data_IF_720950208371
#
_entry.id   IF_720950208371
#
_cell.length_a   1.000
_cell.length_b   1.000
_cell.length_c   1.000
_cell.angle_alpha   90.00
_cell.angle_beta   90.00
_cell.angle_gamma   90.00
#
_symmetry.space_group_name_H-M   'P 1'
#
loop_
_entity.id
_entity.type
_entity.pdbx_description
1 polymer ?
#
# COMPACT_ATOMS: atom_id res chain seq x y z
N UNK A 1 18.08 -8.16 -73.99
CA UNK A 1 18.01 -7.04 -72.99
C UNK A 1 17.15 -7.28 -72.13
N UNK A 2 18.24 -7.13 -70.96
CA UNK A 2 18.19 -7.52 -69.24
C UNK A 2 17.05 -6.31 -68.37
N UNK A 3 16.10 -6.84 -68.17
CA UNK A 3 15.32 -6.22 -67.45
C UNK A 3 15.22 -6.31 -65.73
N UNK A 4 16.43 -5.52 -65.29
CA UNK A 4 16.85 -5.00 -63.97
C UNK A 4 15.86 -4.42 -62.99
N UNK A 5 15.49 -5.16 -61.80
CA UNK A 5 15.17 -4.14 -60.52
C UNK A 5 14.06 -3.49 -60.34
N UNK A 6 12.85 -4.25 -59.86
CA UNK A 6 12.40 -3.57 -59.49
C UNK A 6 12.31 -4.02 -57.80
N UNK A 7 13.30 -2.83 -57.08
CA UNK A 7 12.98 -2.86 -55.48
C UNK A 7 11.87 -2.85 -55.04
N UNK A 8 11.64 -3.54 -54.20
CA UNK A 8 10.35 -3.69 -53.30
C UNK A 8 11.04 -2.60 -52.23
N UNK A 9 10.18 -1.42 -52.61
CA UNK A 9 10.09 0.14 -51.32
C UNK A 9 9.32 -0.91 -50.04
N UNK A 10 9.97 -1.15 -49.41
CA UNK A 10 9.61 -1.13 -47.94
C UNK A 10 9.29 0.70 -47.62
N UNK A 11 8.12 1.21 -48.46
CA UNK A 11 8.07 2.20 -47.62
C UNK A 11 7.14 1.77 -46.18
N UNK A 12 7.84 2.29 -45.24
CA UNK A 12 6.95 2.33 -44.00
C UNK A 12 6.07 3.46 -44.42
N UNK A 13 4.98 3.79 -44.11
CA UNK A 13 4.37 5.04 -44.62
C UNK A 13 4.54 5.41 -42.83
N UNK A 14 5.06 6.27 -43.01
CA UNK A 14 4.66 7.43 -42.31
C UNK A 14 3.61 8.08 -42.71
N UNK A 15 2.38 7.51 -42.19
CA UNK A 15 1.09 7.91 -42.15
C UNK A 15 1.24 9.71 -41.73
N UNK A 16 1.15 10.62 -42.52
CA UNK A 16 0.96 12.22 -41.89
C UNK A 16 -0.16 12.30 -41.68
N UNK A 17 -0.80 12.38 -40.21
CA UNK A 17 -2.01 13.14 -40.05
C UNK A 17 -3.37 12.50 -39.84
N UNK A 18 -2.89 11.35 -38.92
CA UNK A 18 -4.47 10.93 -38.01
C UNK A 18 -4.44 11.33 -36.60
N UNK A 19 -4.58 11.51 -35.87
CA UNK A 19 -4.65 11.96 -34.32
C UNK A 19 -5.44 10.22 -34.36
N UNK A 20 -4.61 9.32 -34.43
CA UNK A 20 -4.48 8.21 -33.59
C UNK A 20 -4.37 8.65 -32.28
N UNK A 21 -4.40 8.51 -30.96
CA UNK A 21 -3.88 8.32 -29.78
C UNK A 21 -3.68 6.93 -29.59
N UNK A 22 -2.77 7.08 -30.10
CA UNK A 22 -1.85 5.57 -29.32
C UNK A 22 -1.51 5.58 -28.44
N UNK A 23 -2.59 5.05 -27.21
CA UNK A 23 -2.20 5.58 -25.67
C UNK A 23 -0.92 4.82 -25.37
N UNK A 24 -0.18 5.70 -24.44
CA UNK A 24 0.79 5.84 -24.41
C UNK A 24 1.64 4.32 -24.08
N UNK A 25 2.21 3.86 -25.51
CA UNK A 25 3.29 2.39 -25.40
C UNK A 25 4.87 2.95 -25.87
N UNK A 26 5.84 3.00 -24.73
CA UNK A 26 6.77 3.18 -25.38
C UNK A 26 6.95 1.92 -25.66
N UNK A 27 7.93 1.98 -27.21
CA UNK A 27 8.76 1.25 -27.85
C UNK A 27 10.26 0.50 -27.29
N UNK A 28 11.07 -0.17 -26.84
CA UNK A 28 11.94 -0.59 -25.98
C UNK A 28 13.12 -1.42 -26.90
N UNK A 29 12.84 -2.05 -27.92
CA UNK A 29 14.15 -2.99 -28.73
C UNK A 29 13.38 -3.11 -30.00
N UNK A 30 14.50 -3.07 -30.97
CA UNK A 30 13.94 -3.51 -31.72
C UNK A 30 15.59 -4.70 -32.13
N UNK A 31 14.97 -6.15 -32.43
CA UNK A 31 16.55 -6.95 -32.68
C UNK A 31 16.74 -7.35 -34.16
N UNK A 32 17.98 -7.42 -34.57
CA UNK A 32 17.85 -7.39 -36.11
C UNK A 32 17.66 -9.26 -36.66
N UNK A 33 16.83 -10.07 -35.87
CA UNK A 33 15.99 -11.30 -36.29
C UNK A 33 15.06 -11.43 -36.60
N UNK A 34 13.75 -10.13 -36.31
CA UNK A 34 12.88 -9.92 -36.74
C UNK A 34 12.12 -8.76 -35.84
N UNK A 35 11.45 -7.95 -36.16
CA UNK A 35 10.60 -6.98 -35.29
C UNK A 35 10.06 -7.49 -34.52
N UNK A 36 10.18 -7.66 -33.04
CA UNK A 36 9.59 -7.89 -32.37
C UNK A 36 9.32 -6.58 -31.28
N UNK A 37 8.20 -6.26 -31.69
CA UNK A 37 7.31 -5.19 -30.89
C UNK A 37 6.90 -5.59 -29.35
N UNK A 38 7.75 -5.57 -28.48
CA UNK A 38 7.66 -5.88 -26.82
C UNK A 38 6.93 -4.24 -26.22
N UNK A 39 5.63 -4.33 -26.52
CA UNK A 39 4.40 -3.33 -26.24
C UNK A 39 5.47 -4.09 -25.01
N UNK A 40 5.86 -3.14 -23.63
CA UNK A 40 6.19 -2.78 -22.57
C UNK A 40 4.28 -2.68 -22.03
N UNK A 41 3.41 -3.62 -21.43
CA UNK A 41 2.07 -3.10 -20.61
C UNK A 41 2.48 -1.80 -19.99
N UNK A 42 1.68 -0.43 -20.33
CA UNK A 42 1.56 0.55 -19.69
C UNK A 42 1.20 0.42 -18.22
N UNK A 43 1.86 1.11 -17.58
CA UNK A 43 1.55 1.07 -16.33
C UNK A 43 -0.09 1.55 -15.85
N UNK A 44 -0.48 0.66 -15.17
CA UNK A 44 -1.95 1.08 -14.89
C UNK A 44 -1.97 2.39 -14.27
N UNK A 45 -2.77 3.54 -14.35
CA UNK A 45 -3.14 4.71 -14.95
C UNK A 45 -3.21 5.27 -13.00
N UNK A 46 -3.17 4.59 -12.11
CA UNK A 46 -3.37 4.89 -11.09
C UNK A 46 -2.15 4.73 -10.32
N UNK A 47 -1.16 3.37 -10.74
CA UNK A 47 0.20 3.63 -10.69
C UNK A 47 0.91 4.80 -11.24
N UNK A 48 1.03 4.81 -12.44
CA UNK A 48 1.57 5.94 -13.32
C UNK A 48 1.51 7.68 -12.48
N UNK A 49 -0.09 7.82 -11.97
CA UNK A 49 0.25 8.66 -11.00
C UNK A 49 0.52 9.14 -10.01
N UNK A 50 0.83 7.70 -9.03
CA UNK A 50 1.86 7.78 -8.51
C UNK A 50 3.19 8.31 -8.72
N UNK A 51 3.76 7.66 -9.84
CA UNK A 51 5.11 8.25 -10.20
C UNK A 51 5.35 9.71 -10.62
N UNK A 52 3.85 10.20 -11.76
CA UNK A 52 3.77 11.46 -11.81
C UNK A 52 3.53 12.54 -10.54
N UNK A 53 3.78 11.86 -9.17
CA UNK A 53 2.97 12.87 -8.06
C UNK A 53 4.66 12.61 -7.57
N UNK A 54 5.01 11.57 -7.70
CA UNK A 54 6.70 11.53 -7.25
C UNK A 54 7.69 12.38 -7.95
N UNK A 55 7.58 12.49 -9.32
CA UNK A 55 8.40 13.43 -10.20
C UNK A 55 8.29 14.97 -10.03
N UNK A 56 6.72 15.04 -9.28
CA UNK A 56 6.31 16.38 -9.26
C UNK A 56 7.09 17.13 -7.49
N UNK A 57 7.07 16.27 -7.11
CA UNK A 57 7.86 16.70 -5.90
C UNK A 57 9.40 16.25 -5.82
N UNK A 58 9.79 16.22 -6.43
CA UNK A 58 11.70 16.13 -6.90
C UNK A 58 11.79 14.60 -5.98
N UNK A 59 10.91 13.57 -6.02
CA UNK A 59 11.16 12.25 -5.19
C UNK A 59 12.66 11.35 -6.43
N UNK A 60 13.18 10.13 -5.52
CA UNK A 60 13.89 9.76 -6.31
C UNK A 60 13.02 8.56 -6.91
N UNK A 61 12.38 7.71 -7.88
CA UNK A 61 11.39 6.86 -8.46
C UNK A 61 12.20 5.98 -7.97
N UNK A 62 11.55 4.56 -7.84
CA UNK A 62 12.56 3.30 -7.90
C UNK A 62 12.70 3.07 -9.04
N UNK A 63 13.42 1.75 -8.99
CA UNK A 63 14.20 1.25 -10.13
C UNK A 63 13.06 0.50 -10.94
N UNK A 64 13.56 0.76 -12.57
CA UNK A 64 12.50 0.00 -13.13
C UNK A 64 11.87 -1.38 -12.87
N UNK A 65 12.74 -2.60 -12.32
CA UNK A 65 12.08 -3.59 -11.38
C UNK A 65 11.46 -3.16 -10.76
N UNK A 66 11.57 -2.44 -9.88
CA UNK A 66 10.70 -2.24 -9.09
C UNK A 66 9.29 -1.67 -9.21
N UNK A 67 9.30 -0.87 -10.13
CA UNK A 67 8.04 -0.23 -11.00
C UNK A 67 7.12 -1.11 -11.42
N UNK A 68 7.70 -1.94 -11.73
CA UNK A 68 6.75 -3.19 -12.62
C UNK A 68 6.20 -4.11 -11.69
N UNK A 69 7.19 -4.09 -10.42
CA UNK A 69 6.41 -5.22 -9.56
C UNK A 69 5.47 -4.27 -8.38
N UNK A 70 5.39 -3.09 -8.00
CA UNK A 70 4.70 -1.79 -7.98
C UNK A 70 3.25 -2.07 -8.36
N UNK A 71 3.05 -2.03 -9.73
CA UNK A 71 2.63 -1.89 -10.71
C UNK A 71 1.81 -2.90 -10.93
N UNK A 72 2.66 -4.35 -10.52
CA UNK A 72 1.64 -5.46 -10.90
C UNK A 72 0.99 -5.60 -9.21
N UNK A 73 1.12 -4.91 -8.54
CA UNK A 73 0.44 -5.18 -6.84
C UNK A 73 -0.54 -4.77 -6.75
N UNK A 74 -0.49 -3.06 -7.21
CA UNK A 74 -1.25 -2.68 -7.70
C UNK A 74 -2.93 -3.58 -8.92
N UNK A 75 -2.22 -3.70 -9.98
CA UNK A 75 -3.06 -4.41 -10.76
C UNK A 75 -3.70 -5.68 -9.72
N UNK A 76 -3.51 -6.47 -9.70
CA UNK A 76 -3.56 -7.25 -8.34
C UNK A 76 -4.78 -7.01 -7.39
N UNK A 77 -4.56 -6.08 -6.86
CA UNK A 77 -5.54 -5.00 -5.75
C UNK A 77 -6.50 -4.95 -6.07
N UNK A 78 -6.44 -4.08 -7.50
CA UNK A 78 -7.74 -3.98 -8.43
C UNK A 78 -8.31 -4.52 -9.21
N UNK A 79 -7.76 -6.35 -9.66
CA UNK A 79 -8.85 -7.09 -10.04
C UNK A 79 -9.08 -8.41 -8.76
N UNK A 80 -8.87 -7.93 -7.67
CA UNK A 80 -9.55 -8.38 -5.78
C UNK A 80 -10.33 -7.32 -5.74
N UNK A 81 -10.79 -6.56 -6.43
CA UNK A 81 -11.59 -5.74 -5.95
C UNK A 81 -11.31 -4.99 -4.54
N UNK A 82 -9.72 -5.45 -3.87
CA UNK A 82 -9.52 -4.19 -2.40
C UNK A 82 -9.30 -3.31 -2.59
N UNK A 83 -8.50 -2.51 -3.86
CA UNK A 83 -8.40 -0.86 -4.44
C UNK A 83 -9.22 -0.17 -3.87
N UNK A 84 -10.47 -0.31 -4.85
CA UNK A 84 -11.45 0.16 -4.25
C UNK A 84 -12.30 0.00 -2.80
N UNK A 85 -12.04 -0.79 -2.23
CA UNK A 85 -11.94 -0.52 -0.84
C UNK A 85 -11.16 0.10 0.45
N UNK A 86 -10.08 0.61 -0.43
CA UNK A 86 -9.14 1.72 0.88
C UNK A 86 -9.29 2.90 0.33
N UNK A 87 -9.23 3.72 1.44
CA UNK A 87 -9.20 4.99 1.67
C UNK A 87 -7.68 5.71 1.58
N UNK A 88 -6.40 4.72 1.94
CA UNK A 88 -5.13 4.95 2.25
C UNK A 88 -4.53 3.88 1.77
N UNK A 89 -3.57 3.53 1.35
CA UNK A 89 -2.34 2.93 0.71
C UNK A 89 -1.11 3.15 0.67
N UNK A 90 0.04 3.22 1.51
CA UNK A 90 1.19 3.17 1.58
C UNK A 90 2.22 2.21 1.33
N UNK A 91 3.36 1.87 0.15
CA UNK A 91 3.75 1.47 -0.12
C UNK A 91 5.50 1.67 0.88
N UNK A 92 5.55 1.20 1.89
CA UNK A 92 6.90 1.84 2.32
C UNK A 92 8.05 0.94 2.17
N UNK A 93 8.08 -0.39 1.98
CA UNK A 93 9.03 -0.79 1.01
C UNK A 93 9.30 -0.67 -0.82
N UNK A 94 10.15 -0.22 -0.67
CA UNK A 94 10.81 0.95 -1.78
C UNK A 94 11.94 0.87 -1.96
N UNK A 95 12.89 0.92 -3.29
CA UNK A 95 14.23 1.35 -2.84
C UNK A 95 14.25 2.25 -3.78
N UNK A 96 13.11 3.40 -3.94
CA UNK A 96 13.24 4.97 -3.68
C UNK A 96 13.52 5.32 -2.78
N UNK A 97 13.65 6.90 -2.70
CA UNK A 97 13.86 7.46 -1.70
C UNK A 97 12.81 7.26 -0.49
N UNK A 98 13.18 8.09 0.50
CA UNK A 98 12.21 8.24 1.51
C UNK A 98 11.40 9.52 0.83
N UNK A 99 11.51 9.82 0.24
CA UNK A 99 9.93 11.12 -0.12
C UNK A 99 9.26 9.92 -0.91
N UNK A 100 9.49 9.42 -1.72
CA UNK A 100 8.78 8.55 -2.47
C UNK A 100 7.97 7.10 -1.92
N UNK A 101 8.55 6.87 -0.54
CA UNK A 101 8.05 5.81 0.13
C UNK A 101 6.83 6.49 1.12
N UNK A 102 7.12 7.14 1.43
CA UNK A 102 5.99 8.04 1.87
C UNK A 102 4.74 8.71 1.63
N UNK A 103 4.34 8.42 -0.17
CA UNK A 103 3.61 8.49 -0.93
C UNK A 103 2.44 7.49 -0.55
N UNK A 104 1.19 8.36 -0.38
CA UNK A 104 0.05 7.77 0.06
C UNK A 104 -0.60 7.36 -2.01
N UNK A 105 -0.62 6.38 -2.29
CA UNK A 105 -0.69 5.89 -3.47
C UNK A 105 -2.55 6.26 -4.01
N UNK A 106 -3.40 5.87 -3.09
CA UNK A 106 -4.87 6.20 -2.95
C UNK A 106 -5.44 7.86 -3.06
N UNK A 107 -4.22 9.17 -2.33
CA UNK A 107 -4.51 9.81 -2.15
C UNK A 107 -3.77 10.80 -3.23
N UNK A 108 -2.72 10.64 -3.25
CA UNK A 108 -1.19 11.38 -4.66
C UNK A 108 -1.34 12.59 -3.09
N UNK A 109 -0.83 11.66 -2.01
CA UNK A 109 -0.29 12.91 -0.63
C UNK A 109 0.93 12.05 0.26
N UNK A 110 1.87 13.30 0.43
CA UNK A 110 2.76 12.45 1.48
C UNK A 110 2.58 12.34 2.85
N UNK A 111 2.49 11.34 3.18
CA UNK A 111 2.47 10.93 5.05
C UNK A 111 3.65 11.77 5.17
N UNK A 112 3.48 12.39 6.54
CA UNK A 112 4.55 12.60 7.91
C UNK A 112 5.34 11.82 8.41
N UNK A 113 6.59 11.68 8.27
CA UNK A 113 7.71 10.99 9.35
C UNK A 113 8.03 12.11 10.60
N UNK A 114 7.27 11.46 11.54
CA UNK A 114 7.74 12.64 12.95
C UNK A 114 8.95 12.05 13.77
N UNK A 115 9.86 12.51 14.15
CA UNK A 115 10.95 12.40 15.05
C UNK A 115 11.62 10.71 14.21
N UNK A 116 11.51 11.36 12.96
CA UNK A 116 12.74 10.61 11.84
C UNK A 116 12.85 8.78 12.77
N UNK A 117 11.96 8.38 11.57
CA UNK A 117 11.85 6.87 11.87
C UNK A 117 12.31 6.42 10.50
N UNK A 118 13.32 5.20 10.96
CA UNK A 118 14.51 4.48 9.79
C UNK A 118 13.88 4.17 8.79
N UNK A 119 14.29 4.80 7.70
CA UNK A 119 14.01 4.40 6.32
C UNK A 119 14.71 3.11 6.26
N UNK A 120 14.67 2.05 5.52
CA UNK A 120 15.80 0.93 4.98
C UNK A 120 14.99 0.91 3.15
N UNK A 121 15.81 0.93 2.52
CA UNK A 121 15.32 1.05 1.21
C UNK A 121 15.15 -0.96 0.98
N UNK A 122 14.06 -1.03 0.65
CA UNK A 122 13.45 -2.48 0.48
C UNK A 122 12.69 -3.20 1.39
N UNK A 123 12.76 -2.71 2.90
CA UNK A 123 12.02 -2.74 3.84
C UNK A 123 11.33 -1.85 4.67
N UNK A 124 11.27 -0.55 4.68
CA UNK A 124 9.88 0.36 4.94
C UNK A 124 10.53 1.01 6.37
N UNK A 125 9.76 1.37 7.28
CA UNK A 125 10.32 2.23 8.28
C UNK A 125 10.53 0.93 9.74
N UNK A 126 11.56 1.57 9.99
CA UNK A 126 11.63 1.18 11.66
C UNK A 126 12.10 2.15 12.85
N UNK A 127 10.41 2.05 13.46
CA UNK A 127 10.30 3.22 14.74
C UNK A 127 11.40 2.92 15.53
N UNK A 128 11.75 3.85 16.51
CA UNK A 128 12.60 4.05 17.63
C UNK A 128 11.90 3.40 19.23
N UNK A 129 11.07 2.85 18.75
CA UNK A 129 10.12 2.87 20.07
C UNK A 129 9.87 3.62 21.30
N UNK A 130 10.18 4.98 21.23
CA UNK A 130 10.19 6.19 21.82
C UNK A 130 9.23 6.98 21.79
N UNK A 131 9.04 7.80 20.26
CA UNK A 131 8.86 8.72 19.75
C UNK A 131 8.35 8.96 18.10
N UNK A 132 9.12 7.84 17.61
CA UNK A 132 8.89 8.39 16.24
C UNK A 132 7.75 7.54 15.66
N UNK A 133 7.27 8.17 14.62
CA UNK A 133 5.55 7.43 13.79
C UNK A 133 5.51 8.06 12.32
N UNK A 134 4.78 7.69 11.49
CA UNK A 134 4.24 8.64 10.70
C UNK A 134 2.78 8.36 10.55
N UNK A 135 2.64 10.09 10.53
CA UNK A 135 1.20 10.59 10.13
C UNK A 135 0.58 10.24 8.45
N UNK A 136 -0.38 9.48 8.80
CA UNK A 136 -1.59 9.30 7.29
C UNK A 136 -2.05 10.70 6.69
N UNK A 137 -1.87 11.71 7.55
CA UNK A 137 -3.16 12.36 7.76
C UNK A 137 -4.32 12.46 7.11
N UNK A 138 -4.59 11.19 7.70
CA UNK A 138 -6.32 10.74 7.37
C UNK A 138 -7.38 10.51 8.76
N UNK A 139 -8.60 11.48 8.24
CA UNK A 139 -9.31 11.02 9.41
C UNK A 139 -11.04 10.54 8.71
N UNK A 140 -11.08 9.67 9.25
CA UNK A 140 -11.64 8.93 8.88
C UNK A 140 -13.83 10.00 9.07
N UNK A 141 -14.36 10.30 8.22
CA UNK A 141 -15.42 11.13 8.63
C UNK A 141 -16.64 10.64 7.91
N UNK A 142 -16.44 9.35 7.95
CA UNK A 142 -17.53 8.22 7.55
C UNK A 142 -18.01 8.25 5.81
N UNK A 143 -17.85 9.73 5.16
CA UNK A 143 -17.45 9.95 3.97
C UNK A 143 -16.77 8.93 2.94
N UNK A 144 -15.55 8.26 3.31
CA UNK A 144 -14.95 7.41 2.44
C UNK A 144 -15.56 5.93 2.90
N UNK A 145 -14.65 4.88 2.66
CA UNK A 145 -14.99 3.45 2.59
C UNK A 145 -14.83 3.31 4.06
N UNK A 146 -13.66 3.23 4.49
CA UNK A 146 -13.95 3.77 6.44
C UNK A 146 -15.01 4.19 7.25
N UNK A 147 -15.79 2.80 7.61
CA UNK A 147 -17.01 3.69 8.06
C UNK A 147 -16.99 3.04 9.56
N UNK A 148 -18.19 3.00 10.65
CA UNK A 148 -18.21 2.83 11.38
C UNK A 148 -18.33 0.91 11.87
N UNK A 149 -19.57 0.49 10.84
CA UNK A 149 -19.43 -0.79 10.79
C UNK A 149 -18.65 -1.77 9.65
N UNK A 150 -17.83 -0.74 8.91
CA UNK A 150 -17.16 -1.17 7.39
C UNK A 150 -16.32 -0.44 7.58
N UNK A 151 -15.00 -1.18 8.20
CA UNK A 151 -13.51 -0.55 8.46
C UNK A 151 -12.53 -1.58 8.66
N UNK A 152 -10.77 -1.05 8.11
CA UNK A 152 -10.14 -1.71 8.14
C UNK A 152 -8.96 -1.10 8.23
N UNK A 153 -7.49 -1.25 9.06
CA UNK A 153 -6.53 -0.81 8.89
C UNK A 153 -5.22 -1.44 9.37
N UNK A 154 -4.33 -1.76 9.39
CA UNK A 154 -3.09 -2.49 9.13
C UNK A 154 -1.99 -1.99 8.53
N UNK A 155 -1.21 -3.01 8.71
CA UNK A 155 0.68 -2.64 8.25
C UNK A 155 0.91 -4.36 8.01
N UNK A 156 2.12 -4.45 7.18
CA UNK A 156 3.00 -5.34 7.08
C UNK A 156 4.24 -5.08 8.03
N UNK A 157 4.68 -6.10 8.66
CA UNK A 157 5.62 -6.55 9.49
C UNK A 157 6.57 -7.04 9.28
N UNK A 158 7.76 -6.50 8.61
CA UNK A 158 9.10 -6.82 8.56
C UNK A 158 9.85 -7.21 9.50
N UNK A 159 9.97 -6.86 10.38
CA UNK A 159 10.69 -7.03 11.69
C UNK A 159 9.61 -7.11 13.10
N UNK A 160 9.71 -7.69 14.00
CA UNK A 160 9.09 -7.82 15.24
C UNK A 160 9.27 -6.23 16.06
N UNK A 161 8.65 -5.88 16.61
CA UNK A 161 9.20 -4.70 18.07
C UNK A 161 9.00 -5.35 18.78
N UNK A 162 9.26 -4.48 19.97
CA UNK A 162 9.56 -4.56 21.43
C UNK A 162 7.53 -4.82 21.47
N UNK A 163 7.50 -5.72 22.43
CA UNK A 163 5.82 -6.14 23.38
C UNK A 163 5.29 -4.82 24.02
N UNK A 164 4.14 -4.46 23.91
CA UNK A 164 3.17 -3.57 24.31
C UNK A 164 3.52 -2.01 23.41
N UNK A 165 3.31 -2.09 22.39
CA UNK A 165 3.88 -0.99 21.51
C UNK A 165 2.90 -1.20 20.58
N UNK A 166 2.54 -0.02 19.53
CA UNK A 166 1.78 0.32 18.72
C UNK A 166 2.23 -0.11 17.19
N UNK A 167 1.14 -0.88 16.50
CA UNK A 167 2.22 -0.54 14.95
C UNK A 167 1.32 0.54 14.21
N UNK A 168 -0.09 0.61 14.67
CA UNK A 168 -1.00 1.54 13.79
C UNK A 168 -2.29 1.65 14.82
N UNK A 169 -2.53 2.98 14.58
CA UNK A 169 -4.01 3.37 14.94
C UNK A 169 -4.54 4.87 15.12
N UNK A 170 -5.54 5.40 15.76
CA UNK A 170 -6.20 6.48 15.79
C UNK A 170 -7.01 7.28 16.73
N UNK A 171 -5.56 7.30 18.10
CA UNK A 171 -6.09 7.26 19.51
C UNK A 171 -7.09 6.36 19.92
N UNK A 172 -7.78 6.23 20.86
CA UNK A 172 -8.50 5.58 21.83
C UNK A 172 -9.43 4.57 20.74
N UNK A 173 -9.92 5.15 19.86
CA UNK A 173 -11.07 4.59 18.84
C UNK A 173 -10.50 3.26 18.01
N UNK A 174 -9.23 3.59 17.48
CA UNK A 174 -8.61 2.67 16.75
C UNK A 174 -7.13 2.33 16.58
N UNK A 175 -6.70 0.75 17.26
CA UNK A 175 -5.45 0.83 17.94
C UNK A 175 -4.69 -0.51 17.13
N UNK A 176 -3.72 -1.22 16.72
CA UNK A 176 -3.44 -2.20 16.66
C UNK A 176 -2.04 -2.38 17.49
N UNK A 177 -2.04 -3.57 18.68
CA UNK A 177 -0.81 -3.39 19.16
C UNK A 177 0.24 -4.82 18.87
N UNK A 178 1.44 -4.58 19.16
CA UNK A 178 2.26 -5.62 19.48
C UNK A 178 2.22 -6.31 21.02
N UNK A 179 1.36 -7.27 21.03
CA UNK A 179 0.97 -8.14 22.21
C UNK A 179 0.37 -8.12 23.18
N UNK A 180 -0.27 -8.31 23.79
CA UNK A 180 -0.99 -9.37 25.49
C UNK A 180 -1.73 -8.52 26.14
N UNK A 181 -1.41 -7.70 26.26
CA UNK A 181 -2.42 -6.45 27.19
C UNK A 181 -3.04 -5.64 27.28
N UNK A 182 -3.44 -5.18 26.22
CA UNK A 182 -3.61 -4.30 25.88
C UNK A 182 -4.60 -3.79 24.52
N UNK A 183 -5.62 -3.53 24.97
CA UNK A 183 -7.09 -3.38 24.26
C UNK A 183 -6.85 -2.97 22.19
N UNK A 184 -6.14 -3.97 21.64
CA UNK A 184 -6.55 -3.61 20.17
C UNK A 184 -8.43 -2.61 20.34
N UNK A 185 -8.40 -2.07 19.29
CA UNK A 185 -9.69 -1.47 18.72
C UNK A 185 -10.07 -1.24 17.50
N UNK A 186 -11.01 -1.21 17.18
CA UNK A 186 -11.55 -0.96 16.05
C UNK A 186 -12.65 0.06 16.25
N UNK A 187 -13.25 0.98 15.90
CA UNK A 187 -14.09 2.29 15.91
C UNK A 187 -14.80 1.74 17.67
N UNK A 188 -13.92 2.54 17.97
CA UNK A 188 -13.70 2.88 19.95
C UNK A 188 -13.87 1.36 20.64
N UNK A 189 -14.20 0.21 20.18
CA UNK A 189 -14.50 -0.75 20.58
C UNK A 189 -13.63 -1.53 21.12
N UNK A 190 -12.93 -2.28 22.32
CA UNK A 190 -11.99 -3.00 22.80
C UNK A 190 -12.59 -4.45 22.31
N UNK A 191 -11.60 -4.53 21.98
CA UNK A 191 -11.62 -6.35 21.44
C UNK A 191 -11.87 -7.51 22.35
N UNK A 192 -11.35 -7.23 23.28
CA UNK A 192 -11.46 -7.92 24.96
C UNK A 192 -10.44 -9.23 25.43
N UNK A 193 -9.35 -9.19 23.82
CA UNK A 193 -8.86 -10.62 23.86
C UNK A 193 -7.30 -10.03 23.68
N UNK A 194 -6.21 -10.46 24.68
CA UNK A 194 -5.14 -10.35 24.21
C UNK A 194 -4.61 -11.24 22.23
N UNK A 195 -4.43 -10.18 21.47
CA UNK A 195 -3.61 -10.68 19.96
C UNK A 195 -2.88 -9.79 19.74
N UNK A 196 -2.27 -10.69 19.07
CA UNK A 196 -0.32 -10.01 19.14
C UNK A 196 -0.96 -10.48 17.41
N UNK A 197 0.11 -8.84 17.18
CA UNK A 197 -0.12 -8.62 16.13
C UNK A 197 0.94 -7.91 15.55
N UNK A 198 2.04 -8.30 16.33
CA UNK A 198 3.28 -8.46 15.99
C UNK A 198 4.04 -9.46 15.82
N UNK A 199 3.04 -9.81 14.47
CA UNK A 199 3.91 -11.16 13.94
C UNK A 199 4.31 -10.77 12.32
N UNK A 200 5.04 -11.43 11.95
CA UNK A 200 6.01 -11.18 10.22
C UNK A 200 4.82 -11.33 9.56
N UNK A 201 4.45 -9.96 8.57
CA UNK A 201 3.93 -10.22 7.10
C UNK A 201 2.70 -9.77 7.49
N UNK A 202 1.39 -9.35 7.04
CA UNK A 202 0.52 -8.52 6.70
C UNK A 202 -0.70 -8.58 8.11
N UNK A 203 -0.49 -7.92 8.77
CA UNK A 203 -1.33 -7.63 10.10
C UNK A 203 -2.50 -6.89 9.90
N UNK A 204 -3.59 -6.99 10.46
CA UNK A 204 -4.76 -5.92 10.31
C UNK A 204 -6.23 -6.50 11.01
N UNK A 205 -6.80 -5.21 11.74
CA UNK A 205 -8.22 -5.29 12.27
C UNK A 205 -9.19 -5.10 11.08
N UNK A 206 -10.13 -5.60 11.10
CA UNK A 206 -11.16 -5.79 9.86
C UNK A 206 -12.75 -5.22 11.03
N UNK A 207 -13.57 -4.80 10.62
CA UNK A 207 -15.15 -4.55 11.20
C UNK A 207 -16.15 -4.66 10.24
N UNK A 208 -16.39 -5.81 10.20
CA UNK A 208 -17.43 -6.30 9.31
C UNK A 208 -18.91 -5.81 9.05
N UNK A 209 -19.10 -5.58 10.51
CA UNK A 209 -20.74 -5.20 11.06
C UNK A 209 -21.28 -4.23 12.39
N UNK A 210 -21.86 -4.18 12.93
CA UNK A 210 -22.34 -3.54 14.54
C UNK A 210 -21.56 -4.04 15.37
N UNK A 211 -21.73 -5.59 15.45
CA UNK A 211 -21.36 -6.17 16.63
C UNK A 211 -20.19 -7.84 15.76
N UNK A 212 -19.20 -7.31 14.76
CA UNK A 212 -18.55 -8.23 14.42
C UNK A 212 -17.35 -7.48 14.09
N UNK A 213 -15.50 -8.08 14.58
CA UNK A 213 -14.86 -7.27 14.34
C UNK A 213 -13.95 -8.28 13.98
N UNK A 214 -12.81 -8.45 13.15
CA UNK A 214 -11.56 -9.69 12.80
C UNK A 214 -10.24 -9.27 13.04
N UNK A 215 -9.92 -9.84 13.87
CA UNK A 215 -7.93 -9.65 13.83
C UNK A 215 -7.67 -10.82 12.78
N UNK A 216 -7.25 -10.28 11.97
CA UNK A 216 -6.51 -10.91 10.81
C UNK A 216 -5.00 -10.90 10.91
N UNK A 217 -4.21 -11.94 10.63
CA UNK A 217 -2.42 -12.36 10.24
C UNK A 217 -2.37 -13.01 8.90
N UNK A 218 -1.65 -12.77 8.52
CA UNK A 218 -1.54 -13.48 6.83
C UNK A 218 -2.61 -13.85 6.50
N UNK A 219 -3.44 -13.19 6.22
CA UNK A 219 -5.14 -14.08 5.87
C UNK A 219 -5.94 -14.75 6.76
N UNK A 220 -5.53 -15.11 7.80
CA UNK A 220 -5.65 -16.08 8.52
C UNK A 220 -6.97 -14.87 9.74
N UNK A 221 -8.19 -15.13 9.94
CA UNK A 221 -9.46 -14.53 10.89
C UNK A 221 -9.63 -15.06 11.84
N UNK A 222 -9.97 -14.32 12.45
CA UNK A 222 -10.07 -14.23 14.09
C UNK A 222 -11.13 -13.50 14.35
N UNK A 223 -12.54 -13.88 15.05
CA UNK A 223 -13.60 -12.83 14.89
C UNK A 223 -13.61 -12.80 16.48
N UNK A 224 -14.20 -11.94 16.57
CA UNK A 224 -14.63 -11.23 18.15
C UNK A 224 -15.64 -10.49 17.78
N UNK A 225 -16.67 -10.45 19.01
CA UNK A 225 -18.16 -9.63 19.26
C UNK A 225 -17.52 -8.16 19.70
N UNK A 226 -18.45 -7.19 19.33
CA UNK A 226 -18.14 -6.08 19.77
C UNK A 226 -18.95 -5.12 19.45
N UNK A 227 -19.34 -3.78 19.82
CA UNK A 227 -19.81 -3.06 19.86
C UNK A 227 -19.53 -1.94 19.10
N UNK A 228 -20.48 -0.71 18.85
CA UNK A 228 -19.92 0.21 17.88
C UNK A 228 -19.87 1.18 19.32
N UNK A 229 -18.91 2.50 18.97
CA UNK A 229 -18.74 3.59 19.22
C UNK A 229 -18.84 4.46 18.86
N UNK A 230 -17.44 5.14 17.99
CA UNK A 230 -16.91 6.46 17.25
C UNK A 230 -16.38 5.75 16.16
N UNK A 231 -16.33 6.94 15.03
CA UNK A 231 -15.08 7.01 14.58
C UNK A 231 -13.94 7.36 14.61
N UNK A 232 -12.61 6.78 14.50
CA UNK A 232 -11.00 7.17 15.17
C UNK A 232 -11.21 8.70 14.54
N UNK A 233 -9.83 9.75 15.35
CA UNK A 233 -9.55 10.55 14.33
C UNK A 233 -8.04 10.31 13.74
N UNK A 234 -7.04 11.20 13.62
CA UNK A 234 -6.19 11.21 12.61
C UNK A 234 -5.15 9.63 12.90
N UNK A 235 -5.12 9.07 11.89
CA UNK A 235 -4.08 7.72 11.51
C UNK A 235 -2.79 7.89 11.74
N UNK A 236 -2.16 7.18 12.53
CA UNK A 236 -0.55 6.71 12.79
C UNK A 236 -0.37 5.82 12.17
N UNK A 237 0.90 5.66 11.54
CA UNK A 237 1.85 4.08 11.59
C UNK A 237 3.09 4.00 12.73
N UNK A 238 2.97 2.75 12.87
CA UNK A 238 4.66 2.90 14.23
C UNK A 238 4.04 3.39 15.43
N UNK A 239 2.65 3.88 15.88
CA UNK A 239 2.28 4.33 16.84
C UNK A 239 0.64 4.38 16.95
N UNK A 240 -0.22 4.87 18.40
CA UNK A 240 -1.30 5.10 17.82
C UNK A 240 -2.06 6.14 18.01
N UNK A 241 -1.88 7.15 18.19
CA UNK A 241 -1.79 8.29 18.31
C UNK A 241 -0.67 9.55 18.40
N UNK A 242 -1.07 10.53 17.52
CA UNK A 242 -0.55 11.89 17.27
C UNK A 242 0.78 12.41 18.00
N UNK A 243 0.30 12.25 19.59
CA UNK A 243 0.58 12.64 20.52
C UNK A 243 1.98 11.73 21.07
N UNK A 244 2.25 10.52 20.49
CA UNK A 244 3.62 9.82 20.61
C UNK A 244 3.45 8.95 21.88
N UNK A 245 1.90 8.15 22.57
CA UNK A 245 1.47 7.44 23.44
C UNK A 245 2.03 5.98 23.10
N UNK A 246 2.47 5.43 22.66
CA UNK A 246 2.93 4.10 22.54
C UNK A 246 3.91 4.15 21.15
N UNK A 247 4.96 4.20 21.12
CA UNK A 247 5.84 4.61 19.64
C UNK A 247 6.10 2.62 19.60
N UNK A 248 6.04 2.61 18.53
CA UNK A 248 6.79 1.38 17.97
C UNK A 248 8.29 1.22 17.90
N UNK A 249 9.36 0.08 18.06
CA UNK A 249 10.22 -0.23 17.25
C UNK A 249 10.59 -1.06 16.34
N UNK A 250 9.16 -1.82 15.61
CA UNK A 250 8.66 -2.70 14.96
C UNK A 250 9.40 -2.02 13.82
N UNK A 251 9.51 -2.99 12.53
CA UNK A 251 9.96 -2.44 10.97
C UNK A 251 8.75 -2.40 10.53
N UNK A 252 8.29 -1.69 9.54
CA UNK A 252 6.76 -1.82 8.67
C UNK A 252 7.30 -1.67 7.31
N UNK A 253 6.84 -2.38 6.68
CA UNK A 253 6.93 -2.44 4.89
C UNK A 253 5.56 -1.60 4.18
N UNK A 254 4.41 -1.57 4.86
CA UNK A 254 3.01 -1.15 4.12
C UNK A 254 2.03 -0.79 5.44
N UNK A 255 1.75 0.02 5.05
CA UNK A 255 0.46 0.91 5.63
C UNK A 255 -0.69 0.79 4.87
N UNK A 256 -1.86 0.45 5.71
CA UNK A 256 -3.17 0.63 4.99
C UNK A 256 -4.06 1.07 6.16
N UNK A 257 -5.40 1.78 5.05
CA UNK A 257 -6.71 2.28 5.56
C UNK A 257 -7.92 2.15 5.03
N UNK A 258 -8.99 1.77 5.40
CA UNK A 258 -10.37 1.33 4.67
C UNK A 258 -11.65 0.66 4.94
N UNK A 259 -12.42 0.37 4.13
CA UNK A 259 -13.27 -0.32 4.34
C UNK A 259 -13.65 -1.91 4.80
N UNK A 260 -14.53 -2.12 4.91
CA UNK A 260 -14.40 -4.01 5.31
C UNK A 260 -13.61 -5.08 3.59
N UNK A 261 -12.60 -5.70 4.12
CA UNK A 261 -11.50 -6.67 3.78
C UNK A 261 -12.20 -8.04 4.10
N UNK A 262 -12.81 -7.90 4.90
CA UNK A 262 -13.22 -9.79 5.25
C UNK A 262 -12.88 -10.85 4.45
N UNK A 263 -13.54 -10.27 3.39
CA UNK A 263 -14.03 -11.53 2.42
C UNK A 263 -12.44 -11.49 1.18
N UNK A 264 -11.87 -10.48 1.55
CA UNK A 264 -10.47 -10.70 0.40
C UNK A 264 -8.92 -10.83 1.43
N UNK A 265 -9.30 -10.46 2.94
CA UNK A 265 -8.01 -11.14 3.49
C UNK A 265 -7.06 -12.02 2.87
N UNK A 266 -7.32 -12.75 2.52
CA UNK A 266 -6.33 -13.66 2.50
C UNK A 266 -5.66 -13.82 0.66
N UNK A 267 -6.59 -13.40 0.32
CA UNK A 267 -5.96 -12.86 -0.95
C UNK A 267 -5.54 -11.78 -0.91
N UNK A 268 -5.66 -10.65 -0.32
CA UNK A 268 -4.78 -9.33 -0.11
C UNK A 268 -3.49 -10.09 0.82
N UNK A 269 -3.58 -10.67 1.90
CA UNK A 269 -2.18 -11.38 2.75
C UNK A 269 -0.83 -11.53 1.02
N UNK A 270 -1.42 -12.67 0.05
CA UNK A 270 -0.97 -13.42 -0.61
C UNK A 270 -0.52 -12.50 -1.78
N UNK A 271 -1.14 -10.95 -2.06
CA UNK A 271 -1.11 -10.11 -3.06
C UNK A 271 0.32 -9.53 -2.52
N UNK A 272 0.35 -8.98 -1.11
CA UNK A 272 1.34 -8.19 -0.64
C UNK A 272 2.54 -9.43 -0.48
N UNK A 273 2.41 -10.20 -0.01
CA UNK A 273 3.65 -11.09 0.17
C UNK A 273 4.06 -11.74 -0.98
N UNK A 274 3.33 -12.00 -2.77
CA UNK A 274 4.44 -11.78 -3.47
C UNK A 274 5.03 -10.92 -3.86
N UNK A 275 4.73 -9.27 -3.78
CA UNK A 275 5.61 -8.27 -3.96
C UNK A 275 6.82 -8.49 -2.88
N UNK A 276 6.45 -8.45 -1.84
CA UNK A 276 7.36 -8.13 -0.82
C UNK A 276 8.54 -9.26 -0.63
N UNK A 277 8.26 -10.31 -1.45
CA UNK A 277 8.95 -11.46 -1.68
C UNK A 277 10.11 -11.29 -2.82
N UNK A 278 9.76 -10.50 -3.65
CA UNK A 278 10.06 -10.06 -5.00
C UNK A 278 11.31 -8.99 -5.22
N UNK A 279 11.63 -8.16 -3.60
CA UNK A 279 12.15 -7.27 -3.53
C UNK A 279 13.27 -7.63 -2.46
#
# INVERSE_FOLDING_TARGET
>A
MSDWGKGVNNDIGWGQGGTNDIGYGSIYAVSNSGLTLLLKDAFDPAYQAVLDFATSEGDTLPSANQQILQNNLLKSLKTLGIWDKLDSFAMFATDGDVGFSLIDWKRLVKMTAVNSPTFTADEGFTGNGTSSRIHSGLTPNGLGNYKLNAASFGVFVKTQGTKNKYLAGAGRNARMSAVESTVNRISSTSLNSAFDFNILGLSHLNKSSATNAQCIVNGVTSNRTVTNESLPTNFVFLDYSTSGNGPSDAQISLGFIGGDLSSEAADFSSAVNTYISSI
#
